data_IF_317355770202
#
_entry.id   IF_317355770202
#
_cell.length_a   1.000
_cell.length_b   1.000
_cell.length_c   1.000
_cell.angle_alpha   90.00
_cell.angle_beta   90.00
_cell.angle_gamma   90.00
#
_symmetry.space_group_name_H-M   'P 1'
#
loop_
_entity.id
_entity.type
_entity.pdbx_description
1 polymer ?
#
# COMPACT_ATOMS: atom_id res chain seq x y z
N UNK A 1 -8.07 52.41 70.29
CA UNK A 1 -7.61 52.12 68.58
C UNK A 1 -6.07 51.56 69.36
N UNK A 2 -6.03 50.31 69.31
CA UNK A 2 -5.73 49.49 67.87
C UNK A 2 -6.74 48.34 67.71
N UNK A 3 -7.82 48.18 66.21
CA UNK A 3 -7.05 47.57 65.69
C UNK A 3 -6.94 45.82 65.22
N UNK A 4 -8.51 45.24 64.93
CA UNK A 4 -8.29 43.90 64.14
C UNK A 4 -6.93 42.95 62.98
N UNK A 5 -7.06 42.13 62.77
CA UNK A 5 -6.18 41.94 62.31
C UNK A 5 -5.85 40.39 61.81
N UNK A 6 -6.80 39.95 61.05
CA UNK A 6 -6.58 39.17 60.25
C UNK A 6 -6.05 37.85 60.01
N UNK A 7 -6.62 36.84 59.57
CA UNK A 7 -6.41 34.86 59.82
C UNK A 7 -5.07 35.24 58.83
N UNK A 8 -4.16 34.63 58.69
CA UNK A 8 -2.62 34.16 58.07
C UNK A 8 -3.94 33.02 57.34
N UNK A 9 -3.63 33.17 55.33
CA UNK A 9 -3.74 32.48 54.13
C UNK A 9 -3.00 31.13 53.94
N UNK A 10 -3.50 30.21 53.88
CA UNK A 10 -2.42 28.83 54.04
C UNK A 10 -1.59 29.25 52.56
N UNK A 11 -0.44 28.46 52.51
CA UNK A 11 0.42 28.58 51.66
C UNK A 11 -0.01 27.87 50.42
N UNK A 12 -0.24 28.70 49.62
CA UNK A 12 -0.30 27.89 48.00
C UNK A 12 0.53 27.50 47.39
N UNK A 13 0.41 25.93 47.54
CA UNK A 13 1.56 25.62 46.94
C UNK A 13 1.57 25.82 44.95
N UNK A 14 2.44 26.47 44.53
CA UNK A 14 2.77 26.87 43.58
C UNK A 14 2.56 25.60 42.67
N UNK A 15 1.57 25.02 41.65
CA UNK A 15 2.09 24.76 40.97
C UNK A 15 2.60 25.10 39.78
N UNK A 16 3.77 24.12 39.18
CA UNK A 16 4.45 24.86 38.75
C UNK A 16 3.54 24.51 37.28
N UNK A 17 3.50 25.88 36.38
CA UNK A 17 3.00 26.17 35.06
C UNK A 17 4.28 25.29 34.31
N UNK A 18 4.28 24.20 33.75
CA UNK A 18 4.23 23.32 33.01
C UNK A 18 3.65 23.70 31.45
N UNK A 19 3.44 24.67 31.20
CA UNK A 19 3.30 24.79 29.46
C UNK A 19 4.17 24.21 28.40
N UNK A 20 4.20 22.51 28.97
CA UNK A 20 4.73 21.58 28.05
C UNK A 20 3.69 21.10 26.89
N UNK A 21 3.90 21.88 25.84
CA UNK A 21 3.18 22.02 24.71
C UNK A 21 2.81 20.28 23.98
N UNK A 22 3.07 19.36 25.28
CA UNK A 22 3.75 17.73 24.90
C UNK A 22 2.02 17.51 25.78
N UNK A 23 1.79 16.06 24.76
CA UNK A 23 0.86 15.68 24.93
C UNK A 23 1.34 14.97 26.30
N UNK A 24 0.56 14.05 27.35
CA UNK A 24 0.86 13.00 28.12
C UNK A 24 1.26 12.28 27.90
N UNK A 25 2.56 11.16 28.54
CA UNK A 25 3.30 10.31 27.90
C UNK A 25 2.42 8.99 27.48
N UNK A 26 1.48 8.80 28.20
CA UNK A 26 0.07 7.76 27.52
C UNK A 26 -0.55 7.55 26.19
N UNK A 27 -0.93 9.49 26.35
CA UNK A 27 -1.66 9.79 24.92
C UNK A 27 -0.49 9.34 23.53
N UNK A 28 0.58 10.14 23.56
CA UNK A 28 2.13 9.96 22.28
C UNK A 28 2.33 8.68 22.33
N UNK A 29 1.87 7.25 22.99
CA UNK A 29 2.10 6.41 22.92
C UNK A 29 1.36 5.40 22.15
N UNK A 30 0.19 6.28 22.44
CA UNK A 30 -1.21 5.62 21.16
C UNK A 30 -1.30 6.35 20.39
N UNK A 31 -0.29 7.82 20.14
CA UNK A 31 -0.12 8.37 18.96
C UNK A 31 0.68 7.55 17.81
N UNK A 32 1.44 7.03 18.59
CA UNK A 32 2.81 7.05 17.75
C UNK A 32 3.38 5.39 17.41
N UNK A 33 2.82 4.51 18.21
CA UNK A 33 3.06 3.19 18.15
C UNK A 33 1.53 2.28 17.96
N UNK A 34 1.73 1.36 17.03
CA UNK A 34 1.06 -0.15 17.48
C UNK A 34 1.59 -0.97 18.01
N UNK A 35 0.32 -1.47 19.38
CA UNK A 35 1.17 -2.18 20.13
C UNK A 35 0.11 -3.75 20.04
N UNK A 36 1.17 -4.75 19.65
CA UNK A 36 0.96 -6.26 19.21
C UNK A 36 0.47 -6.72 20.93
N UNK A 37 -0.31 -7.65 21.28
CA UNK A 37 -0.77 -8.26 22.24
C UNK A 37 -1.30 -10.08 21.84
N UNK A 38 -0.80 -10.33 23.01
CA UNK A 38 -1.36 -11.60 22.62
C UNK A 38 -3.01 -11.95 22.05
N UNK A 39 -4.18 -11.26 22.81
CA UNK A 39 -5.07 -11.51 22.17
C UNK A 39 -5.56 -10.62 20.87
N UNK A 40 -5.13 -9.92 20.87
CA UNK A 40 -5.27 -8.59 19.95
C UNK A 40 -4.49 -7.53 19.68
N UNK A 41 -4.18 -7.08 18.72
CA UNK A 41 -3.18 -5.57 18.38
C UNK A 41 -3.94 -4.60 18.72
N UNK A 42 -3.52 -4.26 20.32
CA UNK A 42 -3.79 -2.74 20.71
C UNK A 42 -3.23 -1.16 19.81
N UNK A 43 -3.76 -0.65 19.64
CA UNK A 43 -3.44 0.85 18.79
C UNK A 43 -3.05 0.63 17.32
N UNK A 44 -3.81 -0.60 16.76
CA UNK A 44 -3.34 -1.06 15.18
C UNK A 44 -4.39 0.10 14.52
N UNK A 45 -3.65 1.10 13.97
CA UNK A 45 -4.04 1.32 12.82
C UNK A 45 -3.36 1.41 11.53
N UNK A 46 -2.99 0.00 11.34
CA UNK A 46 -2.69 -0.87 10.35
C UNK A 46 -3.80 -1.89 9.83
N UNK A 47 -4.64 -2.18 8.95
CA UNK A 47 -5.29 -2.88 8.01
C UNK A 47 -4.57 -3.92 8.23
N UNK A 48 -4.29 -5.19 8.76
CA UNK A 48 -4.41 -6.35 8.64
C UNK A 48 -5.78 -7.13 7.62
N UNK A 49 -5.72 -7.07 6.10
CA UNK A 49 -6.45 -7.45 5.45
C UNK A 49 -7.02 -8.99 5.55
N UNK A 50 -7.54 -9.23 6.67
CA UNK A 50 -8.02 -10.61 6.88
C UNK A 50 -9.48 -10.27 5.44
N UNK A 51 -9.06 -11.03 4.43
CA UNK A 51 -10.21 -11.92 3.98
C UNK A 51 -11.19 -13.46 4.44
N UNK A 52 -11.80 -12.71 5.80
CA UNK A 52 -12.85 -13.56 6.18
C UNK A 52 -13.45 -12.60 7.17
N UNK A 53 -14.85 -12.61 7.14
CA UNK A 53 -16.28 -12.08 7.74
C UNK A 53 -15.76 -12.09 9.15
N UNK A 54 -15.92 -10.42 9.47
CA UNK A 54 -16.60 -9.89 10.79
C UNK A 54 -16.04 -10.72 12.17
N UNK A 55 -15.48 -9.32 13.23
CA UNK A 55 -15.93 -9.22 14.27
C UNK A 55 -15.38 -8.14 14.81
N UNK A 56 -15.91 -7.62 15.52
CA UNK A 56 -15.53 -6.04 16.24
C UNK A 56 -15.14 -4.90 15.37
N UNK A 57 -16.32 -3.94 15.40
CA UNK A 57 -15.55 -2.19 14.25
C UNK A 57 -14.96 -1.56 15.46
N UNK A 58 -13.48 -1.82 15.98
CA UNK A 58 -13.13 -0.51 16.70
C UNK A 58 -12.51 -0.09 15.73
N UNK A 59 -13.02 0.93 15.90
CA UNK A 59 -12.62 2.49 14.88
C UNK A 59 -11.40 3.08 14.88
N UNK A 60 -10.65 2.48 13.69
CA UNK A 60 -8.92 2.52 13.73
C UNK A 60 -8.78 3.74 12.96
N UNK A 61 -8.98 5.17 13.30
CA UNK A 61 -8.58 6.17 12.39
C UNK A 61 -7.16 6.75 13.03
N UNK A 62 -6.39 7.43 12.48
CA UNK A 62 -4.89 7.59 12.76
C UNK A 62 -5.63 9.28 13.74
N UNK A 63 -4.98 9.27 14.47
CA UNK A 63 -5.00 10.70 15.46
C UNK A 63 -4.51 11.82 15.08
N UNK A 64 -4.10 12.02 13.72
CA UNK A 64 -3.41 12.91 12.85
C UNK A 64 -4.49 13.66 11.97
N UNK A 65 -5.47 13.94 12.40
CA UNK A 65 -6.54 15.05 12.02
C UNK A 65 -6.65 16.48 13.03
N UNK A 66 -6.49 17.60 12.11
CA UNK A 66 -6.33 18.93 12.80
C UNK A 66 -6.68 19.45 14.25
N UNK A 67 -8.08 18.43 13.94
CA UNK A 67 -9.08 18.61 15.42
C UNK A 67 -8.18 17.90 16.58
N UNK A 68 -7.41 16.44 16.55
CA UNK A 68 -6.95 15.92 17.71
C UNK A 68 -6.16 16.93 18.26
N UNK A 69 -6.51 16.72 19.96
CA UNK A 69 -5.54 17.29 20.84
C UNK A 69 -5.63 18.77 20.54
N UNK A 70 -6.77 19.28 19.78
CA UNK A 70 -6.63 20.93 20.07
C UNK A 70 -7.12 21.28 21.11
N UNK A 71 -7.78 20.87 22.22
CA UNK A 71 -7.86 21.13 23.45
C UNK A 71 -6.37 21.39 24.87
N UNK A 72 -5.64 20.58 23.90
CA UNK A 72 -4.39 20.55 24.55
C UNK A 72 -3.44 21.13 23.77
N UNK A 73 -4.23 22.24 23.20
CA UNK A 73 -3.05 22.90 22.30
C UNK A 73 -1.65 22.60 21.44
N UNK A 74 -2.34 21.19 20.91
CA UNK A 74 -1.47 20.55 19.99
C UNK A 74 -2.05 20.85 18.89
N UNK A 75 -1.35 21.30 17.68
CA UNK A 75 -1.34 21.72 16.31
C UNK A 75 -1.08 20.58 15.67
N UNK A 76 -1.73 19.48 14.92
CA UNK A 76 -1.57 18.63 13.79
C UNK A 76 -2.64 19.16 13.03
N UNK A 77 -2.26 19.98 12.31
CA UNK A 77 -2.59 20.82 10.84
C UNK A 77 -0.60 20.01 9.84
N UNK A 78 -1.62 19.69 8.74
CA UNK A 78 -0.69 19.57 7.85
C UNK A 78 -0.34 20.07 7.11
N UNK A 79 0.97 20.57 7.19
CA UNK A 79 1.92 21.72 6.31
C UNK A 79 2.90 21.16 5.16
N UNK A 80 2.76 21.02 4.29
CA UNK A 80 3.90 20.35 3.19
C UNK A 80 5.07 20.89 3.41
N UNK A 81 5.70 21.92 4.02
CA UNK A 81 7.46 22.18 4.66
C UNK A 81 7.35 20.62 5.91
N UNK A 82 6.54 20.78 6.36
CA UNK A 82 6.54 19.56 7.60
C UNK A 82 6.74 18.35 6.84
N UNK A 83 5.76 17.82 6.18
CA UNK A 83 5.99 16.71 5.51
C UNK A 83 7.11 16.54 4.90
N UNK A 84 7.75 17.42 3.99
CA UNK A 84 9.08 17.45 2.84
C UNK A 84 10.38 17.13 3.78
N UNK A 85 10.13 17.95 5.28
CA UNK A 85 11.54 17.73 6.37
C UNK A 85 11.34 16.49 7.07
N UNK A 86 10.22 15.69 7.04
CA UNK A 86 9.73 14.16 8.23
C UNK A 86 9.76 13.14 6.94
N UNK A 87 9.46 13.21 5.44
CA UNK A 87 9.50 12.48 4.16
C UNK A 87 10.78 11.73 4.28
N UNK A 88 11.16 10.47 4.42
CA UNK A 88 12.42 9.50 3.71
C UNK A 88 11.98 8.70 3.24
N UNK A 89 12.99 8.25 2.23
CA UNK A 89 12.94 7.20 1.49
C UNK A 89 14.42 6.75 1.66
N UNK A 90 14.05 5.26 2.41
CA UNK A 90 15.46 4.07 2.71
C UNK A 90 15.46 3.09 1.76
N UNK A 91 16.65 2.69 0.56
CA UNK A 91 16.49 1.88 -0.52
C UNK A 91 17.17 0.44 1.00
N UNK A 92 16.70 -0.63 1.03
CA UNK A 92 17.06 -1.68 1.64
C UNK A 92 17.94 -2.62 0.60
N UNK A 93 17.12 -3.16 -0.32
CA UNK A 93 17.49 -3.88 -1.40
C UNK A 93 17.23 -3.94 -2.74
N UNK A 94 17.74 -4.09 -3.99
CA UNK A 94 17.96 -3.62 -4.98
C UNK A 94 18.48 -4.96 -6.16
N UNK A 95 17.26 -5.74 -6.76
CA UNK A 95 17.83 -6.95 -7.65
C UNK A 95 17.18 -6.23 -8.97
N UNK A 96 17.15 -7.25 -9.64
CA UNK A 96 16.67 -7.31 -11.18
C UNK A 96 14.94 -7.39 -10.98
N UNK A 97 14.31 -8.27 -10.35
CA UNK A 97 13.22 -8.45 -10.14
C UNK A 97 12.76 -8.08 -9.25
N UNK A 98 13.28 -7.85 -7.49
CA UNK A 98 12.41 -7.50 -6.25
C UNK A 98 13.67 -5.90 -6.00
N UNK A 99 12.61 -5.37 -5.32
CA UNK A 99 13.00 -3.64 -4.29
C UNK A 99 12.28 -3.82 -3.63
N UNK A 100 13.34 -4.06 -2.52
CA UNK A 100 12.57 -3.21 -0.95
C UNK A 100 12.77 -2.34 -0.40
N UNK A 101 12.28 -1.26 -0.32
CA UNK A 101 12.72 0.24 0.36
C UNK A 101 11.44 0.58 1.93
N UNK A 102 12.01 1.00 2.34
CA UNK A 102 11.61 1.85 3.41
C UNK A 102 10.74 2.87 3.39
N UNK A 103 9.63 3.51 3.43
CA UNK A 103 8.54 4.69 3.40
C UNK A 103 8.68 5.19 4.87
N UNK A 104 9.34 6.27 5.50
CA UNK A 104 9.44 6.84 6.86
C UNK A 104 8.63 8.48 6.88
N UNK A 105 7.54 8.21 7.76
CA UNK A 105 6.70 9.91 7.36
C UNK A 105 6.04 10.30 6.74
N UNK A 106 5.33 9.16 6.00
CA UNK A 106 4.30 8.76 5.44
C UNK A 106 3.14 8.05 6.15
N UNK A 107 1.42 9.09 5.44
CA UNK A 107 0.44 8.45 6.21
C UNK A 107 -0.11 6.61 5.65
N UNK A 108 -1.16 6.37 6.29
CA UNK A 108 -1.35 4.89 5.73
C UNK A 108 -1.42 5.05 4.40
N UNK A 109 -3.10 5.86 4.74
CA UNK A 109 -3.78 5.70 3.59
C UNK A 109 -2.85 5.65 2.05
N UNK A 110 -1.87 6.60 2.39
CA UNK A 110 -1.15 6.55 1.02
C UNK A 110 -0.05 5.95 0.57
N UNK A 111 0.39 4.93 1.36
CA UNK A 111 1.10 3.54 1.65
C UNK A 111 0.56 2.93 0.90
N UNK A 112 -1.04 2.38 1.21
CA UNK A 112 -1.81 1.73 0.56
C UNK A 112 -2.20 2.13 -0.70
N UNK A 113 -2.35 3.38 -0.95
CA UNK A 113 -2.96 3.67 -2.12
C UNK A 113 -1.82 3.56 -3.48
N UNK A 114 -0.41 3.96 -2.71
CA UNK A 114 0.61 2.98 -3.89
C UNK A 114 0.56 1.81 -3.92
N UNK A 115 0.25 1.28 -2.91
CA UNK A 115 0.30 -0.96 -3.01
C UNK A 115 -0.96 -0.69 -4.20
N UNK A 116 -2.24 -0.21 -3.99
CA UNK A 116 -3.22 -0.35 -4.62
C UNK A 116 -2.72 -0.01 -6.52
N UNK A 117 -2.36 1.29 -6.85
CA UNK A 117 -1.43 1.52 -8.13
C UNK A 117 -0.61 0.62 -8.51
N UNK A 118 -0.03 0.24 -7.61
CA UNK A 118 1.15 -1.06 -8.66
C UNK A 118 0.49 -2.59 -8.72
N UNK A 119 -0.74 -2.04 -8.47
CA UNK A 119 -1.06 -3.75 -8.61
C UNK A 119 -2.60 -3.69 -9.51
N UNK A 120 -3.39 -2.36 -9.62
CA UNK A 120 -4.06 -2.53 -10.78
C UNK A 120 -4.25 -1.48 -11.70
N UNK A 121 -3.24 -0.24 -11.31
CA UNK A 121 -2.93 0.66 -12.20
C UNK A 121 -1.55 0.81 -13.42
N UNK A 122 -0.92 0.02 -13.04
CA UNK A 122 0.53 -0.24 -13.91
C UNK A 122 -0.01 -0.89 -15.12
N UNK A 123 0.31 -0.61 -16.46
CA UNK A 123 -0.27 -1.19 -17.25
C UNK A 123 0.49 -2.22 -17.91
N UNK A 124 0.52 -3.47 -18.37
CA UNK A 124 1.48 -4.71 -18.32
C UNK A 124 0.68 -5.07 -20.09
N UNK A 125 1.68 -5.86 -20.99
CA UNK A 125 1.07 -6.23 -22.18
C UNK A 125 1.29 -7.97 -21.40
N UNK A 126 0.00 -7.97 -22.02
CA UNK A 126 -0.50 -9.78 -21.61
C UNK A 126 -1.48 -10.33 -23.07
N UNK A 127 -1.57 -11.77 -23.50
CA UNK A 127 -2.23 -12.15 -24.21
C UNK A 127 -3.64 -12.62 -23.76
N UNK A 128 -4.29 -11.38 -24.70
CA UNK A 128 -5.67 -11.29 -24.76
C UNK A 128 -6.63 -11.91 -25.75
N UNK A 129 -6.13 -12.12 -27.23
CA UNK A 129 -6.92 -13.03 -28.03
C UNK A 129 -6.42 -13.79 -28.92
N UNK A 130 -6.62 -14.90 -28.57
CA UNK A 130 -5.90 -16.26 -29.10
C UNK A 130 -6.53 -17.29 -29.84
N UNK A 131 -5.85 -17.28 -31.19
CA UNK A 131 -6.68 -17.92 -32.49
C UNK A 131 -5.74 -19.24 -32.57
N UNK A 132 -7.16 -20.44 -32.61
CA UNK A 132 -6.44 -21.68 -32.60
C UNK A 132 -6.98 -22.91 -33.74
N UNK A 133 -5.84 -23.15 -34.09
CA UNK A 133 -5.84 -23.92 -35.46
C UNK A 133 -5.42 -25.37 -35.41
N UNK A 134 -6.38 -25.87 -35.19
CA UNK A 134 -6.43 -27.97 -35.38
C UNK A 134 -5.61 -28.16 -34.01
N UNK A 135 -6.46 -27.33 -32.72
CA UNK A 135 -6.13 -28.21 -31.66
C UNK A 135 -6.42 -29.48 -31.31
N UNK A 136 -5.53 -30.82 -31.85
CA UNK A 136 -6.25 -32.22 -31.45
C UNK A 136 -5.09 -32.76 -29.90
N UNK A 137 -4.61 -31.49 -29.25
CA UNK A 137 -4.21 -32.03 -27.14
C UNK A 137 -5.40 -32.59 -26.82
N UNK A 138 -5.17 -33.14 -25.73
CA UNK A 138 -5.86 -33.53 -24.71
C UNK A 138 -6.54 -32.31 -23.62
N UNK A 139 -5.60 -30.92 -23.93
CA UNK A 139 -5.86 -29.97 -22.95
C UNK A 139 -7.33 -29.25 -23.90
N UNK A 140 -8.38 -28.76 -23.24
CA UNK A 140 -9.33 -28.02 -23.53
C UNK A 140 -8.73 -26.76 -24.28
N UNK A 141 -9.81 -25.73 -25.23
CA UNK A 141 -8.99 -24.86 -25.93
C UNK A 141 -9.21 -23.66 -24.97
N UNK A 142 -10.34 -23.28 -24.43
CA UNK A 142 -10.67 -22.79 -22.74
C UNK A 142 -9.73 -22.60 -21.85
N UNK A 143 -8.76 -23.36 -21.55
CA UNK A 143 -7.94 -23.69 -20.40
C UNK A 143 -6.65 -24.06 -21.27
N UNK A 144 -6.22 -23.71 -22.44
CA UNK A 144 -5.27 -23.79 -22.96
C UNK A 144 -5.05 -22.20 -23.01
N UNK A 145 -6.02 -21.89 -24.13
CA UNK A 145 -5.85 -20.32 -23.71
C UNK A 145 -6.42 -19.26 -22.22
N UNK A 146 -6.32 -19.52 -21.66
CA UNK A 146 -6.66 -18.98 -20.56
C UNK A 146 -5.16 -19.14 -19.24
N UNK A 147 -4.55 -20.18 -19.71
CA UNK A 147 -3.08 -20.30 -19.13
C UNK A 147 -2.21 -19.49 -20.09
N UNK A 148 -2.13 -19.47 -21.47
CA UNK A 148 -1.22 -18.34 -22.47
C UNK A 148 -1.99 -16.83 -21.70
N UNK A 149 -2.46 -16.66 -21.39
CA UNK A 149 -3.13 -15.23 -21.24
C UNK A 149 -2.27 -14.91 -19.62
N UNK A 150 -2.03 -15.40 -19.21
CA UNK A 150 -1.10 -15.55 -17.67
C UNK A 150 0.21 -15.73 -18.08
N UNK A 151 0.77 -15.59 -19.00
CA UNK A 151 2.38 -15.66 -19.58
C UNK A 151 2.49 -14.40 -19.62
N UNK A 152 3.83 -13.72 -18.54
CA UNK A 152 4.24 -12.54 -18.56
C UNK A 152 4.83 -12.46 -19.57
N UNK A 153 4.61 -11.05 -20.49
CA UNK A 153 5.52 -11.19 -21.72
C UNK A 153 7.04 -9.46 -21.16
N UNK A 154 7.85 -10.25 -21.88
CA UNK A 154 8.96 -9.03 -22.07
C UNK A 154 8.63 -7.92 -22.75
N UNK A 155 7.66 -6.76 -23.00
CA UNK A 155 7.46 -5.81 -23.85
C UNK A 155 7.13 -4.53 -23.30
N UNK A 156 8.11 -3.63 -23.36
CA UNK A 156 7.62 -2.18 -22.73
C UNK A 156 6.26 -1.44 -23.05
N UNK A 157 5.24 -2.01 -22.16
CA UNK A 157 3.87 -1.20 -22.17
C UNK A 157 4.05 0.01 -23.05
N UNK A 158 5.03 0.98 -22.64
CA UNK A 158 5.15 2.10 -22.86
C UNK A 158 5.16 2.52 -24.77
N UNK A 159 5.57 1.66 -24.79
CA UNK A 159 5.74 1.86 -26.76
C UNK A 159 4.72 1.63 -27.43
N UNK A 160 3.34 1.52 -26.75
CA UNK A 160 2.14 0.57 -27.17
C UNK A 160 1.09 1.15 -26.77
N UNK A 161 0.27 1.99 -27.84
CA UNK A 161 -1.01 2.37 -27.69
C UNK A 161 -2.15 1.69 -27.58
N UNK A 162 -3.03 2.27 -27.00
CA UNK A 162 -4.45 1.33 -26.37
C UNK A 162 -5.04 1.07 -27.82
N UNK A 163 -5.82 -0.09 -27.24
CA UNK A 163 -6.93 -0.37 -28.74
C UNK A 163 -8.28 0.13 -28.34
N UNK A 164 -9.05 1.13 -28.87
CA UNK A 164 -10.64 1.45 -28.59
C UNK A 164 -11.22 0.63 -29.66
N UNK A 165 -12.29 0.52 -29.42
CA UNK A 165 -13.33 -0.83 -29.79
C UNK A 165 -12.99 -0.34 -31.41
N UNK A 166 -13.29 0.34 -31.86
CA UNK A 166 -13.37 0.75 -33.37
C UNK A 166 -11.71 0.81 -34.18
N UNK A 167 -11.04 0.80 -33.58
CA UNK A 167 -9.38 0.84 -33.41
C UNK A 167 -9.01 -0.84 -34.37
N UNK A 168 -8.73 -0.86 -35.49
CA UNK A 168 -7.82 -2.03 -36.32
C UNK A 168 -6.99 -2.57 -35.26
N UNK A 169 -6.39 -3.86 -35.45
CA UNK A 169 -4.95 -4.06 -34.58
C UNK A 169 -4.20 -3.55 -35.68
N UNK A 170 -2.64 -2.51 -35.38
CA UNK A 170 -1.87 -2.04 -35.83
C UNK A 170 -0.33 -2.45 -35.34
N UNK A 171 0.53 -2.85 -35.45
CA UNK A 171 1.82 -2.22 -35.50
C UNK A 171 2.49 -1.68 -34.15
N UNK A 172 1.59 -0.78 -33.63
CA UNK A 172 1.77 0.31 -32.89
C UNK A 172 1.33 -0.34 -31.52
N UNK A 173 -0.05 -0.71 -31.71
CA UNK A 173 -1.23 -1.34 -30.95
C UNK A 173 -1.21 -2.99 -30.44
N UNK A 174 -0.84 -3.81 -31.04
CA UNK A 174 -0.75 -5.00 -30.93
C UNK A 174 0.68 -5.72 -30.89
N UNK A 175 1.25 -6.89 -30.59
CA UNK A 175 1.83 -7.91 -30.91
C UNK A 175 1.56 -9.37 -30.94
N UNK A 176 2.14 -9.76 -32.18
CA UNK A 176 1.20 -11.19 -32.53
C UNK A 176 2.42 -11.96 -32.39
N UNK A 177 2.35 -13.35 -31.50
CA UNK A 177 2.83 -14.53 -31.46
C UNK A 177 2.69 -15.68 -32.52
N UNK A 178 3.08 -16.74 -32.36
CA UNK A 178 2.65 -17.61 -33.39
C UNK A 178 3.41 -19.22 -32.71
N UNK A 179 2.76 -20.06 -31.63
CA UNK A 179 2.87 -21.12 -31.61
C UNK A 179 2.62 -22.26 -32.47
N UNK A 180 2.94 -22.84 -33.14
CA UNK A 180 3.14 -24.58 -34.10
C UNK A 180 3.96 -25.44 -33.41
N UNK A 181 3.54 -26.11 -32.76
CA UNK A 181 4.09 -27.61 -31.78
C UNK A 181 3.60 -28.75 -32.69
N UNK A 182 4.43 -29.88 -32.97
CA UNK A 182 3.93 -31.03 -33.35
C UNK A 182 4.58 -32.21 -32.68
N UNK A 183 4.40 -33.31 -32.38
CA UNK A 183 4.55 -34.52 -31.52
C UNK A 183 4.77 -35.51 -32.15
N UNK A 184 6.15 -35.77 -32.72
CA UNK A 184 6.35 -37.09 -33.24
C UNK A 184 6.76 -38.48 -32.66
N UNK A 185 6.15 -39.70 -33.03
CA UNK A 185 6.77 -41.00 -32.61
C UNK A 185 8.22 -40.67 -32.73
N UNK A 186 9.05 -40.91 -30.96
CA UNK A 186 10.34 -40.92 -30.86
C UNK A 186 11.14 -39.69 -31.32
N UNK A 187 10.62 -38.70 -31.40
CA UNK A 187 11.50 -37.32 -30.87
C UNK A 187 11.63 -36.84 -29.62
N UNK A 188 13.03 -36.10 -29.53
CA UNK A 188 13.16 -35.91 -27.94
C UNK A 188 12.51 -34.88 -27.50
N UNK A 189 11.91 -35.13 -26.24
CA UNK A 189 10.72 -34.05 -25.75
C UNK A 189 11.98 -32.20 -25.43
N UNK A 190 10.53 -31.21 -26.46
CA UNK A 190 10.97 -29.96 -26.52
C UNK A 190 11.07 -29.24 -25.33
N UNK A 191 12.36 -29.31 -24.36
CA UNK A 191 12.91 -29.04 -23.16
C UNK A 191 13.14 -27.58 -23.36
N UNK A 192 12.55 -26.46 -23.57
CA UNK A 192 12.91 -24.94 -24.33
C UNK A 192 13.05 -24.63 -25.44
N UNK A 193 13.14 -23.47 -25.95
CA UNK A 193 13.51 -22.90 -26.92
C UNK A 193 15.04 -22.65 -27.63
N UNK A 194 15.44 -23.68 -28.34
CA UNK A 194 16.96 -23.00 -28.86
C UNK A 194 17.24 -21.65 -28.66
#
# INVERSE_FOLDING_TARGET
>A
MPKMGAKKPKEVVDVPNHQENNLPDYLELQRTRVVCNADAPIHVFISVLTFFHAFLHNYTQGFQYSGAFAAMGVDNSMSVEKFCKNFKIEINQLTVDDMEFDLIGIDESMANAFRRILIAEVPTMAIEKIFMVDNTSVIADEVLSHRLGLIPLDADPRLFDYISENDVPNERNTIVYKLHVSCGKGSPRITGMP
#
